data_IF_324621074630
#
_entry.id   IF_324621074630
#
_cell.length_a   1.000
_cell.length_b   1.000
_cell.length_c   1.000
_cell.angle_alpha   90.00
_cell.angle_beta   90.00
_cell.angle_gamma   90.00
#
_symmetry.space_group_name_H-M   'P 1'
#
loop_
_entity.id
_entity.type
_entity.pdbx_description
1 polymer ?
#
# COMPACT_ATOMS: atom_id res chain seq x y z
N UNK A 1 18.88 -41.47 0.00
CA UNK A 1 18.32 -39.93 -0.74
C UNK A 1 17.44 -39.59 -0.25
N UNK A 2 17.07 -39.35 1.12
CA UNK A 2 16.45 -38.63 1.81
C UNK A 2 16.05 -37.65 3.07
N UNK A 3 17.31 -37.69 3.23
CA UNK A 3 18.17 -36.55 3.74
C UNK A 3 18.37 -34.57 2.77
N UNK A 4 18.59 -35.25 1.74
CA UNK A 4 18.25 -34.00 0.80
C UNK A 4 16.56 -33.05 0.35
N UNK A 5 15.77 -33.94 0.50
CA UNK A 5 14.59 -33.59 0.32
C UNK A 5 14.04 -32.62 1.87
N UNK A 6 14.73 -33.36 3.18
CA UNK A 6 14.44 -32.47 3.89
C UNK A 6 14.86 -31.20 4.51
N UNK A 7 16.23 -30.87 3.33
CA UNK A 7 16.41 -29.32 3.46
C UNK A 7 15.75 -28.63 2.83
N UNK A 8 15.21 -28.80 2.17
CA UNK A 8 14.61 -27.95 0.73
C UNK A 8 13.17 -27.82 2.13
N UNK A 9 12.71 -28.48 2.40
CA UNK A 9 11.46 -27.87 3.16
C UNK A 9 11.93 -27.31 4.47
N UNK A 10 12.79 -27.07 4.99
CA UNK A 10 13.30 -26.43 5.95
C UNK A 10 13.69 -24.93 5.77
N UNK A 11 14.32 -25.03 4.46
CA UNK A 11 14.96 -23.65 3.81
C UNK A 11 13.53 -22.92 3.41
N UNK A 12 12.71 -23.51 2.74
CA UNK A 12 11.46 -22.76 2.63
C UNK A 12 10.31 -22.73 3.77
N UNK A 13 10.34 -23.04 5.02
CA UNK A 13 10.04 -22.50 6.07
C UNK A 13 10.45 -21.16 6.92
N UNK A 14 11.92 -21.15 6.46
CA UNK A 14 12.25 -20.31 7.32
C UNK A 14 12.31 -19.05 6.73
N UNK A 15 12.19 -18.60 5.33
CA UNK A 15 11.79 -17.61 4.10
C UNK A 15 10.42 -17.00 4.55
N UNK A 16 9.15 -17.83 4.87
CA UNK A 16 8.00 -17.57 5.44
C UNK A 16 7.59 -16.88 6.57
N UNK A 17 8.63 -17.56 7.74
CA UNK A 17 9.05 -16.95 8.75
C UNK A 17 9.99 -15.93 9.15
N UNK A 18 10.60 -15.71 8.10
CA UNK A 18 11.18 -14.42 8.21
C UNK A 18 10.95 -12.89 7.91
N UNK A 19 9.38 -13.17 7.55
CA UNK A 19 8.96 -11.86 7.49
C UNK A 19 8.62 -10.69 8.19
N UNK A 20 9.22 -9.94 8.54
CA UNK A 20 9.77 -9.19 9.36
C UNK A 20 8.07 -8.28 9.41
N UNK A 21 7.67 -7.77 10.38
CA UNK A 21 6.75 -6.61 10.74
C UNK A 21 7.13 -5.58 10.31
N UNK A 22 6.22 -4.82 9.19
CA UNK A 22 6.54 -3.70 8.91
C UNK A 22 6.23 -2.23 9.44
N UNK A 23 7.23 -2.05 10.42
CA UNK A 23 6.81 -1.01 11.36
C UNK A 23 6.33 0.62 10.35
N UNK A 24 5.19 -0.07 9.73
CA UNK A 24 4.95 1.73 9.42
C UNK A 24 4.56 2.43 10.81
N UNK A 25 5.52 3.43 11.10
CA UNK A 25 5.95 4.07 12.35
C UNK A 25 5.02 5.04 12.70
N UNK A 26 4.52 6.22 13.31
CA UNK A 26 3.78 7.25 13.96
C UNK A 26 3.08 7.90 12.72
N UNK A 27 3.53 8.10 11.62
CA UNK A 27 2.93 8.26 10.43
C UNK A 27 1.30 7.32 10.14
N UNK A 28 1.63 6.26 10.24
CA UNK A 28 0.71 5.22 9.62
C UNK A 28 -0.18 5.14 10.82
N UNK A 29 0.12 4.60 12.05
CA UNK A 29 -0.61 4.97 12.92
C UNK A 29 -1.44 6.18 13.37
N UNK A 30 -0.85 7.37 12.95
CA UNK A 30 -1.37 9.05 13.19
C UNK A 30 -2.80 8.73 11.91
N UNK A 31 -2.31 8.18 10.98
CA UNK A 31 -3.32 8.29 9.87
C UNK A 31 -4.56 6.76 9.85
N UNK A 32 -4.03 5.99 10.41
CA UNK A 32 -5.20 5.14 10.89
C UNK A 32 -6.18 5.34 12.02
N UNK A 33 -5.55 6.19 12.97
CA UNK A 33 -6.30 6.59 14.06
C UNK A 33 -7.27 8.02 13.26
N UNK A 34 -7.06 8.74 12.88
CA UNK A 34 -7.61 9.02 12.08
C UNK A 34 -9.28 8.85 11.61
N UNK A 35 -8.86 7.48 10.45
CA UNK A 35 -9.95 6.87 9.96
C UNK A 35 -10.32 7.29 8.39
N UNK A 36 -9.04 7.98 8.11
CA UNK A 36 -8.70 8.29 6.89
C UNK A 36 -7.63 8.82 6.16
N UNK A 37 -7.56 8.74 4.79
CA UNK A 37 -6.64 8.75 3.99
C UNK A 37 -6.27 10.36 3.52
N UNK A 38 -5.99 11.28 3.89
CA UNK A 38 -6.43 12.72 3.02
C UNK A 38 -4.84 13.13 2.40
N UNK A 39 -5.01 12.31 0.88
CA UNK A 39 -4.42 12.67 -0.39
C UNK A 39 -4.45 14.24 -0.67
N UNK A 40 -3.19 14.66 -1.38
CA UNK A 40 -2.44 16.06 -1.86
C UNK A 40 -2.49 15.70 -3.34
N UNK A 41 -3.32 16.26 -4.19
CA UNK A 41 -3.34 16.11 -5.87
C UNK A 41 -2.87 17.55 -6.18
N UNK A 42 -2.36 17.49 -7.46
CA UNK A 42 -2.21 18.89 -7.91
C UNK A 42 -3.59 18.93 -9.14
N UNK A 43 -3.99 20.49 -9.69
CA UNK A 43 -4.45 20.54 -10.29
C UNK A 43 -3.87 20.70 -12.02
N UNK A 44 -4.35 20.28 -12.86
CA UNK A 44 -3.43 20.77 -14.49
C UNK A 44 -2.60 19.57 -15.00
N UNK A 45 -3.04 18.55 -14.97
CA UNK A 45 -2.44 17.31 -15.69
C UNK A 45 -2.70 16.42 -16.00
N UNK A 46 -3.90 16.46 -16.97
CA UNK A 46 -4.65 15.25 -17.50
C UNK A 46 -4.08 13.98 -17.50
N UNK A 47 -4.41 12.76 -16.52
CA UNK A 47 -3.95 11.53 -16.77
C UNK A 47 -3.52 11.35 -15.58
N UNK A 48 -2.89 12.55 -14.62
CA UNK A 48 -2.19 12.54 -13.24
C UNK A 48 -3.06 12.58 -12.28
N UNK A 49 -3.56 14.07 -12.34
CA UNK A 49 -4.53 14.77 -11.52
C UNK A 49 -4.83 15.91 -12.15
N UNK A 50 -6.44 16.34 -12.43
CA UNK A 50 -7.22 17.13 -12.39
C UNK A 50 -8.52 17.51 -12.34
N UNK A 51 -9.38 18.41 -11.96
CA UNK A 51 -10.57 18.78 -11.69
C UNK A 51 -11.02 18.51 -12.76
N UNK A 52 -12.31 17.81 -12.82
CA UNK A 52 -13.38 17.53 -13.73
C UNK A 52 -14.24 19.03 -13.89
N UNK A 53 -15.42 19.52 -15.05
CA UNK A 53 -16.05 20.51 -14.58
C UNK A 53 -16.92 20.37 -13.43
N UNK A 54 -17.05 19.70 -12.88
CA UNK A 54 -18.10 19.43 -11.52
C UNK A 54 -17.13 19.89 -10.59
N UNK A 55 -16.19 19.65 -10.54
CA UNK A 55 -14.89 20.07 -9.36
C UNK A 55 -14.65 18.67 -8.83
N UNK A 56 -15.04 17.46 -9.35
CA UNK A 56 -14.14 16.20 -8.62
C UNK A 56 -12.74 16.25 -9.28
N UNK A 57 -12.39 15.80 -9.04
CA UNK A 57 -10.62 15.19 -8.98
C UNK A 57 -10.22 13.53 -9.62
N UNK A 58 -9.84 13.62 -10.92
CA UNK A 58 -9.76 12.29 -11.38
C UNK A 58 -8.27 12.55 -11.80
N UNK A 59 -7.70 10.82 -12.42
CA UNK A 59 -6.57 10.82 -12.81
C UNK A 59 -5.54 9.54 -12.08
N UNK A 60 -4.74 9.10 -12.37
CA UNK A 60 -3.93 8.48 -11.65
C UNK A 60 -3.42 8.30 -10.08
N UNK A 61 -3.49 9.79 -10.05
CA UNK A 61 -2.84 10.43 -8.17
C UNK A 61 -3.81 10.17 -7.23
N UNK A 62 -5.29 10.36 -7.72
CA UNK A 62 -6.55 9.85 -7.02
C UNK A 62 -7.18 8.75 -7.15
N UNK A 63 -6.27 7.85 -8.15
CA UNK A 63 -6.91 6.53 -8.06
C UNK A 63 -6.40 5.85 -7.12
N UNK A 64 -4.75 5.95 -6.94
CA UNK A 64 -3.52 5.43 -5.85
C UNK A 64 -4.13 6.30 -4.91
N UNK A 65 -4.40 7.36 -4.38
CA UNK A 65 -5.20 7.81 -3.18
C UNK A 65 -6.29 6.78 -3.16
N UNK A 66 -7.36 6.72 -3.82
CA UNK A 66 -8.03 5.47 -3.02
C UNK A 66 -7.83 4.13 -3.24
N UNK A 67 -7.55 3.86 -3.81
CA UNK A 67 -6.59 2.26 -3.51
C UNK A 67 -5.52 2.18 -1.89
N UNK A 68 -4.75 3.45 -1.86
CA UNK A 68 -4.37 2.82 -0.58
C UNK A 68 -5.48 3.43 0.56
N UNK A 69 -6.68 4.50 0.58
CA UNK A 69 -7.14 4.20 1.69
C UNK A 69 -8.12 2.58 1.49
N UNK A 70 -8.50 2.12 0.69
CA UNK A 70 -8.98 0.87 0.46
C UNK A 70 -7.79 -0.53 1.00
N UNK A 71 -6.72 -0.01 0.81
CA UNK A 71 -5.85 -0.81 1.41
C UNK A 71 -5.51 -0.70 2.89
N UNK A 72 -6.00 0.70 3.63
CA UNK A 72 -5.87 0.56 4.68
C UNK A 72 -6.63 0.87 5.92
N UNK A 73 -8.08 0.71 4.89
CA UNK A 73 -9.19 0.54 6.33
C UNK A 73 -10.25 -0.15 5.24
#
# INVERSE_FOLDING_TARGET
>A
MTIMKGTWLLLAAVCLGASATAEAGATLDAVKRKGYVQCGVSDGLPGFSYADAKGRFKGLDVDICRALAAALF
#
